data_IF_028660969015
#
_entry.id   IF_028660969015
#
_cell.length_a   1.000
_cell.length_b   1.000
_cell.length_c   1.000
_cell.angle_alpha   90.00
_cell.angle_beta   90.00
_cell.angle_gamma   90.00
#
_symmetry.space_group_name_H-M   'P 1'
#
loop_
_entity.id
_entity.type
_entity.pdbx_description
1 polymer ?
#
# COMPACT_ATOMS: atom_id res chain seq x y z
N UNK A 1 15.93 8.72 20.03
CA UNK A 1 16.32 8.10 18.27
C UNK A 1 17.05 7.11 18.48
N UNK A 2 16.11 6.23 18.49
CA UNK A 2 16.57 4.85 17.92
C UNK A 2 17.16 4.41 16.48
N UNK A 3 18.88 4.62 16.49
CA UNK A 3 19.47 4.64 14.99
C UNK A 3 19.47 4.06 14.43
N UNK A 4 19.01 2.33 14.30
CA UNK A 4 19.54 1.67 13.79
C UNK A 4 18.46 0.91 12.68
N UNK A 5 17.37 1.90 12.34
CA UNK A 5 16.41 0.94 11.81
C UNK A 5 15.98 1.92 10.70
N UNK A 6 17.47 1.76 9.70
CA UNK A 6 16.93 2.60 8.30
C UNK A 6 17.79 1.93 7.20
N UNK A 7 17.17 0.69 6.29
CA UNK A 7 17.91 0.30 5.38
C UNK A 7 17.26 1.46 4.26
N UNK A 8 18.06 2.09 2.96
CA UNK A 8 17.88 3.00 2.07
C UNK A 8 17.05 1.65 1.79
N UNK A 9 15.90 2.62 0.22
CA UNK A 9 15.14 1.52 -0.49
C UNK A 9 15.70 0.56 -1.18
N UNK A 10 15.32 -0.76 -1.08
CA UNK A 10 16.39 -1.72 -1.86
C UNK A 10 17.33 -2.53 -1.00
N UNK A 11 17.61 -2.12 -0.17
CA UNK A 11 18.44 -2.49 0.95
C UNK A 11 18.07 -3.82 1.49
N UNK A 12 18.53 -4.75 2.18
CA UNK A 12 18.37 -5.59 2.88
C UNK A 12 17.52 -4.88 4.16
N UNK A 13 16.58 -5.88 4.80
CA UNK A 13 16.40 -5.04 6.05
C UNK A 13 17.71 -5.76 7.09
N UNK A 14 17.91 -4.86 8.26
CA UNK A 14 18.61 -4.78 9.23
C UNK A 14 18.26 -6.17 10.50
N UNK A 15 18.99 -6.72 11.12
CA UNK A 15 18.38 -7.58 12.03
C UNK A 15 17.47 -7.65 12.96
N UNK A 16 17.59 -6.36 13.67
CA UNK A 16 16.78 -5.48 14.75
C UNK A 16 15.57 -5.14 13.74
N UNK A 17 15.49 -4.85 12.90
CA UNK A 17 14.09 -4.67 11.72
C UNK A 17 13.61 -6.46 11.43
N UNK A 18 14.45 -7.11 11.02
CA UNK A 18 13.88 -8.24 11.25
C UNK A 18 13.20 -9.00 12.15
N UNK A 19 13.57 -8.79 13.72
CA UNK A 19 12.93 -8.75 15.12
C UNK A 19 11.69 -8.21 15.22
N UNK A 20 11.61 -6.81 14.92
CA UNK A 20 10.41 -6.06 14.50
C UNK A 20 9.14 -7.05 14.05
N UNK A 21 9.59 -7.17 12.73
CA UNK A 21 8.96 -7.71 12.10
C UNK A 21 8.23 -9.15 12.03
N UNK A 22 9.14 -10.15 12.96
CA UNK A 22 8.70 -11.33 13.64
C UNK A 22 7.81 -10.82 14.70
N UNK A 23 8.04 -9.85 15.50
CA UNK A 23 7.15 -9.40 16.64
C UNK A 23 5.69 -9.40 16.56
N UNK A 24 5.72 -8.74 14.86
CA UNK A 24 4.23 -8.05 14.58
C UNK A 24 3.55 -9.40 13.99
N UNK A 25 4.73 -10.40 13.07
CA UNK A 25 4.04 -11.71 12.65
C UNK A 25 3.32 -12.11 13.63
N UNK A 26 3.74 -12.46 14.97
CA UNK A 26 3.31 -13.06 15.85
C UNK A 26 2.02 -12.58 16.89
N UNK A 27 1.62 -11.33 16.16
CA UNK A 27 0.33 -10.88 16.20
C UNK A 27 -0.50 -10.51 15.81
N UNK A 28 -0.55 -11.23 14.20
CA UNK A 28 -1.32 -11.33 13.28
C UNK A 28 -2.93 -12.21 13.56
N UNK A 29 -3.78 -11.55 13.63
CA UNK A 29 -4.82 -12.50 13.84
C UNK A 29 -5.61 -13.10 12.40
N UNK A 30 -5.52 -12.22 11.67
CA UNK A 30 -6.00 -12.27 10.26
C UNK A 30 -5.01 -13.18 9.00
N UNK A 31 -5.68 -13.91 8.12
CA UNK A 31 -4.41 -14.85 7.29
C UNK A 31 -3.87 -13.83 6.62
N UNK A 32 -2.79 -14.75 5.94
CA UNK A 32 -1.88 -14.11 5.22
C UNK A 32 -1.33 -14.19 3.96
N UNK A 33 -2.22 -13.39 2.85
CA UNK A 33 -1.17 -14.67 1.42
C UNK A 33 0.21 -14.75 1.50
N UNK A 34 0.62 -15.79 0.63
CA UNK A 34 1.81 -16.16 0.57
C UNK A 34 2.39 -14.68 0.11
N UNK A 35 2.11 -14.39 -1.62
CA UNK A 35 2.49 -13.02 -1.55
C UNK A 35 2.89 -11.70 -1.19
N UNK A 36 1.83 -11.33 0.28
CA UNK A 36 1.91 -10.43 0.66
C UNK A 36 2.59 -10.74 1.78
N UNK A 37 2.55 -11.63 2.65
CA UNK A 37 3.48 -12.10 3.71
C UNK A 37 4.96 -12.29 3.51
N UNK A 38 5.80 -10.92 3.33
CA UNK A 38 6.86 -10.87 2.51
C UNK A 38 7.99 -9.96 4.10
N UNK A 39 9.07 -9.52 4.01
CA UNK A 39 9.35 -9.08 5.46
C UNK A 39 9.70 -7.55 5.26
N UNK A 40 9.52 -7.33 3.56
CA UNK A 40 9.60 -6.09 3.12
C UNK A 40 7.79 -5.47 3.51
N UNK A 41 6.73 -6.11 3.08
CA UNK A 41 5.77 -5.58 3.24
C UNK A 41 5.13 -5.12 4.53
N UNK A 42 5.37 -6.85 5.38
CA UNK A 42 5.20 -6.23 7.19
C UNK A 42 6.08 -4.91 7.54
N UNK A 43 7.52 -4.45 7.21
CA UNK A 43 8.21 -3.76 7.12
C UNK A 43 7.27 -2.25 7.21
N UNK A 44 6.99 -1.64 6.36
CA UNK A 44 6.07 -0.84 5.65
C UNK A 44 5.33 -0.26 6.82
N UNK A 45 4.58 -1.67 7.45
CA UNK A 45 3.68 -0.72 8.72
C UNK A 45 4.62 -0.42 9.79
N UNK A 46 5.77 -1.36 10.12
CA UNK A 46 6.43 -0.76 11.18
C UNK A 46 7.25 0.37 11.22
N UNK A 47 7.36 0.63 10.21
CA UNK A 47 8.41 2.24 9.67
C UNK A 47 7.08 3.02 9.76
N UNK A 48 5.61 3.33 9.61
CA UNK A 48 4.78 3.83 9.59
C UNK A 48 4.51 4.09 11.50
N UNK A 49 4.66 3.15 11.47
CA UNK A 49 4.33 3.16 13.28
C UNK A 49 5.15 3.62 13.83
N UNK A 50 6.74 3.88 13.47
CA UNK A 50 7.48 4.36 14.06
C UNK A 50 7.81 6.06 13.85
N UNK A 51 7.01 6.36 13.39
CA UNK A 51 6.85 8.15 12.86
C UNK A 51 6.15 8.45 14.22
N UNK A 52 5.43 7.85 14.89
CA UNK A 52 4.68 8.10 15.76
C UNK A 52 4.49 7.59 16.86
N UNK A 53 5.74 6.52 16.82
CA UNK A 53 5.74 5.87 18.51
C UNK A 53 7.43 5.58 18.53
N UNK A 54 7.73 5.89 19.78
CA UNK A 54 9.02 5.57 20.03
C UNK A 54 9.11 4.38 20.85
N UNK A 55 8.56 3.82 21.83
CA UNK A 55 8.61 2.68 22.31
C UNK A 55 8.63 1.30 21.55
N UNK A 56 9.26 0.06 21.29
CA UNK A 56 9.41 -0.95 20.52
C UNK A 56 7.74 -1.61 20.95
N UNK A 57 7.30 -1.80 22.34
CA UNK A 57 6.58 -2.36 21.77
C UNK A 57 4.71 -1.57 21.50
N UNK A 58 5.02 -0.36 21.68
CA UNK A 58 4.07 0.13 21.00
C UNK A 58 3.77 0.58 19.52
N UNK A 59 5.26 0.68 19.07
CA UNK A 59 5.42 0.25 17.77
C UNK A 59 4.84 -0.97 16.93
N UNK A 60 5.40 -2.06 17.53
CA UNK A 60 5.16 -3.76 16.96
C UNK A 60 3.03 -4.10 17.54
N UNK A 61 2.48 -3.02 18.57
CA UNK A 61 1.09 -2.60 18.86
C UNK A 61 0.69 -2.03 17.36
N UNK A 62 0.84 -1.48 17.22
CA UNK A 62 0.59 -0.16 16.42
C UNK A 62 0.52 -0.91 14.84
N UNK A 63 1.76 -1.44 14.78
CA UNK A 63 1.79 -2.13 13.31
C UNK A 63 1.44 -3.35 12.88
N UNK A 64 1.06 -4.04 14.16
CA UNK A 64 0.27 -5.54 14.10
C UNK A 64 -1.52 -5.46 13.60
N UNK A 65 -1.87 -4.06 14.24
CA UNK A 65 -3.05 -3.59 14.24
C UNK A 65 -2.99 -2.82 13.01
N UNK A 66 -2.05 -2.07 12.05
CA UNK A 66 -2.18 -1.77 11.35
C UNK A 66 -2.53 -3.06 10.02
N UNK A 67 -1.19 -4.20 10.12
CA UNK A 67 -1.59 -4.98 8.81
C UNK A 67 -2.71 -5.89 9.28
N UNK A 68 -3.09 -6.16 10.19
CA UNK A 68 -4.53 -6.56 10.58
C UNK A 68 -5.77 -6.32 10.06
N UNK A 69 -6.16 -4.70 9.95
CA UNK A 69 -6.85 -3.89 8.96
C UNK A 69 -6.65 -4.46 7.74
N UNK A 70 -5.44 -3.99 7.38
CA UNK A 70 -5.07 -3.89 5.94
C UNK A 70 -5.14 -5.50 5.03
N UNK A 71 -4.83 -6.65 5.85
CA UNK A 71 -5.53 -7.80 5.48
C UNK A 71 -7.07 -8.15 5.30
N UNK A 72 -7.61 -7.78 6.80
CA UNK A 72 -9.08 -7.73 6.25
C UNK A 72 -9.51 -6.79 5.18
N UNK A 73 -9.34 -5.26 5.11
CA UNK A 73 -9.74 -5.01 3.98
C UNK A 73 -9.35 -5.59 2.08
N UNK A 74 -8.25 -6.30 2.48
CA UNK A 74 -7.96 -6.81 1.62
C UNK A 74 -8.70 -8.12 1.14
N UNK A 75 -8.61 -8.75 2.06
CA UNK A 75 -10.09 -9.71 1.86
C UNK A 75 -11.35 -9.73 1.36
N UNK A 76 -11.85 -8.32 2.11
CA UNK A 76 -13.37 -7.79 1.52
C UNK A 76 -12.83 -7.55 0.75
N UNK A 77 -11.99 -6.86 -0.04
CA UNK A 77 -12.40 -6.61 -1.63
C UNK A 77 -11.62 -7.24 -2.93
N UNK A 78 -11.40 -8.45 -2.53
CA UNK A 78 -10.83 -10.02 -2.87
C UNK A 78 -9.65 -9.62 -3.57
N UNK A 79 -8.52 -8.93 -3.34
CA UNK A 79 -7.61 -8.39 -3.44
C UNK A 79 -6.32 -9.60 -3.51
N UNK A 80 -6.56 -10.36 -3.04
CA UNK A 80 -5.45 -11.89 -2.98
C UNK A 80 -6.20 -12.33 -4.23
N UNK A 81 -7.10 -12.16 -4.95
CA UNK A 81 -7.70 -13.10 -5.98
C UNK A 81 -8.15 -12.51 -7.46
N UNK A 82 -8.09 -10.96 -7.40
CA UNK A 82 -8.22 -9.63 -8.03
C UNK A 82 -7.67 -10.15 -9.24
N UNK A 83 -7.45 -10.73 -10.74
CA UNK A 83 -6.46 -10.69 -11.98
C UNK A 83 -6.28 -9.16 -11.76
N UNK A 84 -5.38 -8.97 -12.30
CA UNK A 84 -4.05 -7.60 -13.14
C UNK A 84 -5.27 -7.39 -14.08
N UNK A 85 -6.05 -6.23 -13.80
CA UNK A 85 -6.53 -5.38 -14.88
C UNK A 85 -5.78 -4.38 -14.86
N UNK A 86 -5.52 -3.96 -16.59
CA UNK A 86 -5.26 -2.96 -17.27
C UNK A 86 -5.63 -1.64 -16.85
N UNK A 87 -5.58 -0.54 -16.80
CA UNK A 87 -6.22 0.65 -16.59
C UNK A 87 -7.19 0.76 -17.63
N UNK A 88 -6.77 0.67 -18.80
CA UNK A 88 -7.46 0.80 -20.04
C UNK A 88 -8.94 -0.09 -19.70
N UNK A 89 -9.48 -0.82 -18.83
CA UNK A 89 -10.61 -1.75 -18.59
C UNK A 89 -11.03 -1.07 -17.38
N UNK A 90 -10.42 -0.03 -16.71
CA UNK A 90 -10.74 0.07 -15.25
C UNK A 90 -12.13 1.84 -15.84
N UNK A 91 -13.42 1.54 -15.53
CA UNK A 91 -14.34 2.39 -15.54
C UNK A 91 -13.77 3.71 -15.32
N UNK A 92 -13.45 4.11 -14.03
CA UNK A 92 -13.27 5.15 -13.78
C UNK A 92 -12.23 6.20 -15.10
N UNK A 93 -11.58 5.37 -15.28
CA UNK A 93 -10.34 5.74 -16.72
C UNK A 93 -11.09 6.35 -17.84
N UNK A 94 -11.52 4.80 -18.35
CA UNK A 94 -12.40 4.81 -19.67
C UNK A 94 -13.13 6.00 -19.72
N UNK A 95 -14.28 6.21 -19.09
CA UNK A 95 -15.01 7.34 -18.65
C UNK A 95 -14.42 8.47 -18.29
N UNK A 96 -13.46 9.07 -18.32
CA UNK A 96 -12.73 10.13 -17.79
C UNK A 96 -13.17 10.95 -16.90
N UNK A 97 -13.13 10.38 -15.59
CA UNK A 97 -13.69 10.64 -14.43
C UNK A 97 -12.64 11.09 -13.57
N UNK A 98 -11.83 10.34 -13.71
CA UNK A 98 -10.17 10.74 -13.78
C UNK A 98 -9.04 10.77 -14.69
N UNK A 99 -8.04 10.94 -14.36
CA UNK A 99 -6.80 11.03 -15.53
C UNK A 99 -6.17 9.74 -15.20
N UNK A 100 -5.78 9.22 -16.09
CA UNK A 100 -5.15 7.56 -16.21
C UNK A 100 -3.74 8.09 -15.86
N UNK A 101 -3.18 8.01 -15.29
CA UNK A 101 -1.72 8.44 -14.96
C UNK A 101 -0.47 7.62 -15.65
N UNK A 102 0.17 7.88 -16.57
CA UNK A 102 1.30 7.11 -17.22
C UNK A 102 2.78 6.84 -16.17
N UNK A 103 2.83 5.46 -16.32
CA UNK A 103 4.45 5.04 -16.02
C UNK A 103 5.13 5.12 -17.24
N UNK A 104 6.32 5.94 -16.55
CA UNK A 104 7.51 5.96 -17.58
C UNK A 104 8.05 4.83 -17.83
N UNK A 105 8.89 4.65 -18.96
CA UNK A 105 10.03 3.54 -19.19
C UNK A 105 11.17 3.89 -18.27
N UNK A 106 11.32 5.16 -17.55
CA UNK A 106 12.71 5.47 -17.10
C UNK A 106 12.68 5.53 -15.61
N UNK A 107 13.56 5.48 -15.09
CA UNK A 107 13.35 5.81 -13.26
C UNK A 107 14.35 6.94 -12.91
N UNK A 108 14.26 7.24 -11.91
CA UNK A 108 14.70 8.53 -11.18
C UNK A 108 16.42 7.78 -10.58
N UNK A 109 17.29 8.96 -10.23
CA UNK A 109 18.22 8.11 -9.26
C UNK A 109 18.57 6.98 -8.27
N UNK A 110 17.32 6.71 -8.00
CA UNK A 110 17.61 5.92 -6.92
C UNK A 110 16.74 4.60 -7.65
N UNK A 111 16.29 4.20 -9.11
CA UNK A 111 15.66 3.31 -9.10
C UNK A 111 14.31 3.14 -9.19
N UNK A 112 13.35 4.38 -8.68
CA UNK A 112 12.05 4.31 -8.95
C UNK A 112 11.50 4.56 -10.23
N UNK A 113 10.20 3.50 -9.98
CA UNK A 113 9.54 4.09 -11.10
C UNK A 113 8.73 5.38 -11.20
N UNK A 114 8.39 5.93 -11.94
CA UNK A 114 8.23 7.12 -12.36
C UNK A 114 6.33 7.17 -12.79
N UNK A 115 5.58 7.69 -11.91
CA UNK A 115 3.86 7.51 -12.38
C UNK A 115 3.49 9.08 -12.62
N UNK A 116 3.26 9.42 -13.33
CA UNK A 116 2.69 10.54 -13.49
C UNK A 116 1.36 10.69 -13.56
N UNK A 117 0.57 11.76 -13.10
CA UNK A 117 -0.90 11.91 -13.21
C UNK A 117 -1.20 13.72 -13.21
N UNK A 118 -1.62 13.66 -14.44
CA UNK A 118 -2.28 15.23 -15.13
C UNK A 118 -3.68 16.14 -14.13
N UNK A 119 -3.66 15.90 -12.91
CA UNK A 119 -4.80 16.20 -11.97
C UNK A 119 -5.97 17.64 -12.61
N UNK A 120 -5.17 18.70 -13.96
CA UNK A 120 -5.87 19.63 -14.15
C UNK A 120 -7.69 19.03 -15.10
N UNK A 121 -7.66 17.64 -15.63
CA UNK A 121 -8.40 17.29 -15.90
C UNK A 121 -9.85 16.24 -15.20
N UNK A 122 -9.44 16.52 -14.25
CA UNK A 122 -10.05 15.85 -13.01
C UNK A 122 -11.81 16.44 -13.36
N UNK A 123 -12.81 15.99 -13.14
CA UNK A 123 -14.15 16.27 -13.18
C UNK A 123 -14.94 15.74 -11.68
N UNK A 124 -14.94 16.27 -10.77
CA UNK A 124 -15.59 15.87 -9.78
C UNK A 124 -16.70 16.10 -9.43
N UNK A 125 -17.73 16.71 -10.18
CA UNK A 125 -19.17 16.61 -10.46
C UNK A 125 -19.11 15.37 -11.15
N UNK A 126 -18.69 14.71 -12.39
CA UNK A 126 -18.98 13.74 -12.41
C UNK A 126 -18.89 12.49 -12.35
N UNK A 127 -18.04 12.24 -11.36
CA UNK A 127 -17.49 11.39 -10.25
C UNK A 127 -19.05 11.14 -8.95
N UNK A 128 -19.55 12.48 -8.86
CA UNK A 128 -20.44 12.49 -7.63
C UNK A 128 -21.66 12.18 -8.02
N UNK A 129 -22.02 12.19 -9.73
CA UNK A 129 -23.37 11.74 -9.87
C UNK A 129 -23.38 11.18 -10.70
N UNK A 130 -21.91 10.11 -11.48
CA UNK A 130 -22.38 9.38 -12.25
C UNK A 130 -21.87 7.96 -11.52
N UNK A 131 -20.93 8.04 -10.41
CA UNK A 131 -20.64 6.61 -9.87
C UNK A 131 -20.94 6.75 -8.53
N UNK A 132 -21.23 5.67 -7.77
CA UNK A 132 -21.35 4.86 -6.26
C UNK A 132 -19.80 5.31 -5.86
N UNK A 133 -20.15 6.06 -4.56
CA UNK A 133 -18.84 6.10 -3.92
C UNK A 133 -18.07 4.86 -3.83
N UNK A 134 -18.77 3.49 -3.69
CA UNK A 134 -18.13 2.47 -3.29
C UNK A 134 -17.67 2.11 -4.50
N UNK A 135 -18.12 2.24 -5.45
CA UNK A 135 -17.63 2.05 -7.16
C UNK A 135 -16.76 2.63 -7.41
N UNK A 136 -16.47 3.94 -7.07
CA UNK A 136 -15.02 4.66 -7.09
C UNK A 136 -13.95 4.19 -6.11
N UNK A 137 -14.30 3.77 -5.12
CA UNK A 137 -13.16 2.84 -4.17
C UNK A 137 -12.78 2.01 -4.64
N UNK A 138 -13.49 1.02 -5.11
CA UNK A 138 -12.82 -0.01 -5.70
C UNK A 138 -12.29 -0.04 -6.95
N UNK A 139 -12.70 0.70 -8.24
CA UNK A 139 -12.09 1.25 -8.77
C UNK A 139 -10.21 1.57 -9.00
N UNK A 140 -10.31 2.18 -7.57
CA UNK A 140 -8.59 2.33 -7.12
C UNK A 140 -7.62 1.41 -7.19
N UNK A 141 -8.09 0.40 -6.27
CA UNK A 141 -7.63 -1.20 -6.59
C UNK A 141 -7.99 -2.11 -7.68
N UNK A 142 -8.17 -1.91 -8.88
CA UNK A 142 -8.43 -2.39 -10.26
C UNK A 142 -7.62 -1.80 -10.67
#
# INVERSE_FOLDING_TARGET
MTKDASTQHGEPLSQESKKLVNEVRLRLTQPIHPNFNTDFNIYRFVLNAERQHSKSKDIIEAAAKGVNNHLRLRKCLHLDEMEDVPFSKNPIFTNRFLPQGEIRPETDSQGRALWFVEYATITIEGIAHSIRSSAAIRYQFW
#
